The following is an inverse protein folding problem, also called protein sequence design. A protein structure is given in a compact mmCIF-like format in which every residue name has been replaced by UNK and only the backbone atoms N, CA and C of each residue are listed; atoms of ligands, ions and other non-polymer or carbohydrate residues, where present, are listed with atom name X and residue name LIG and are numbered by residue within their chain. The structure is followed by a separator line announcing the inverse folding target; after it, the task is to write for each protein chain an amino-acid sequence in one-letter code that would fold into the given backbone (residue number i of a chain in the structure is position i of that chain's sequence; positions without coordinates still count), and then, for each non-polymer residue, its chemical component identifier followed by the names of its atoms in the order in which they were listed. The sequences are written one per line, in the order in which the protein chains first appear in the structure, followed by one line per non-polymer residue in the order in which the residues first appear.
data_IF_963412578561
#
_entry.id   IF_963412578561
#
_cell.length_a   1.000
_cell.length_b   1.000
_cell.length_c   1.000
_cell.angle_alpha   90.00
_cell.angle_beta   90.00
_cell.angle_gamma   90.00
#
_symmetry.space_group_name_H-M   'P 1'
#
loop_
_entity.id
_entity.type
_entity.pdbx_description
1 polymer ?
#
# COMPACT_ATOMS: atom_id res chain seq x y z
N UNK A 1 1.08 10.50 -13.34
CA UNK A 1 0.84 9.78 -12.14
C UNK A 1 -0.91 10.25 -12.56
N UNK A 2 -1.95 9.76 -11.89
CA UNK A 2 -3.22 9.77 -11.84
C UNK A 2 -2.89 10.93 -9.94
N UNK A 3 -3.60 11.80 -9.94
CA UNK A 3 -4.07 11.69 -8.38
C UNK A 3 -4.30 10.67 -7.20
N UNK A 4 -3.82 10.69 -6.48
CA UNK A 4 -3.90 9.64 -5.28
C UNK A 4 -4.43 9.79 -3.99
N UNK A 5 -5.85 9.64 -3.88
CA UNK A 5 -6.76 10.11 -3.07
C UNK A 5 -6.94 8.73 -1.81
N UNK A 6 -7.55 8.91 -0.46
CA UNK A 6 -7.89 7.88 0.10
C UNK A 6 -8.66 9.17 1.42
N UNK A 7 -9.55 8.04 2.31
CA UNK A 7 -10.62 8.33 3.25
C UNK A 7 -9.54 8.78 4.31
N UNK A 8 -9.84 10.26 4.80
CA UNK A 8 -9.35 11.15 5.84
C UNK A 8 -9.77 10.12 7.59
N UNK A 9 -11.09 9.54 7.56
CA UNK A 9 -10.98 9.16 8.67
C UNK A 9 -10.32 7.77 8.98
N UNK A 10 -10.36 7.08 7.61
CA UNK A 10 -9.56 5.80 7.88
C UNK A 10 -8.07 6.14 8.19
N UNK A 11 -7.21 6.93 7.30
CA UNK A 11 -6.04 7.43 7.75
C UNK A 11 -5.88 8.11 8.77
N UNK A 12 -6.51 8.82 10.09
CA UNK A 12 -6.63 8.89 11.27
C UNK A 12 -6.77 7.53 11.95
N UNK A 13 -7.53 6.80 11.78
CA UNK A 13 -7.11 5.48 12.21
C UNK A 13 -6.27 4.50 12.07
N UNK A 14 -5.72 4.85 11.23
CA UNK A 14 -4.27 4.03 10.72
C UNK A 14 -2.78 4.46 11.73
N UNK A 15 -3.19 5.91 11.71
CA UNK A 15 -1.76 6.71 12.06
C UNK A 15 -2.04 6.37 13.92
N UNK A 16 -3.75 5.97 14.27
CA UNK A 16 -3.47 5.85 15.77
C UNK A 16 -3.41 4.59 16.29
N UNK A 17 -3.75 3.16 15.67
CA UNK A 17 -3.89 2.33 15.85
C UNK A 17 -2.57 1.24 15.67
N UNK A 18 -1.49 2.10 14.23
CA UNK A 18 -0.64 1.31 13.77
C UNK A 18 0.66 2.26 13.44
N UNK A 19 0.22 3.35 14.07
CA UNK A 19 1.54 4.18 13.59
C UNK A 19 2.05 4.68 12.20
N UNK A 20 1.17 4.84 11.15
CA UNK A 20 1.23 4.72 9.75
C UNK A 20 0.03 5.18 9.20
N UNK A 21 0.66 6.12 8.36
CA UNK A 21 -0.52 6.96 7.02
C UNK A 21 -0.20 6.60 5.66
N UNK A 22 -1.57 7.11 5.02
CA UNK A 22 -1.08 6.81 3.46
C UNK A 22 -0.66 8.26 3.31
N UNK A 23 0.07 9.33 3.87
CA UNK A 23 1.07 10.38 3.13
C UNK A 23 2.64 9.61 3.54
N UNK A 24 2.26 8.54 4.46
CA UNK A 24 3.83 7.95 4.38
C UNK A 24 4.09 7.09 3.04
N UNK A 25 3.06 6.50 2.71
CA UNK A 25 3.08 5.58 1.34
C UNK A 25 3.42 6.40 0.65
N UNK A 26 2.31 7.34 -0.17
CA UNK A 26 2.69 8.53 -1.20
C UNK A 26 4.43 8.50 -0.69
N UNK A 27 5.06 9.02 0.04
CA UNK A 27 6.45 9.74 -0.21
C UNK A 27 7.26 8.47 -0.10
N UNK A 28 7.38 7.18 0.39
CA UNK A 28 7.58 5.91 -0.20
C UNK A 28 7.71 5.92 -1.46
N UNK A 29 6.01 5.88 -2.15
CA UNK A 29 6.16 5.88 -3.91
C UNK A 29 6.91 6.89 -4.01
N UNK A 30 6.80 7.88 -4.11
CA UNK A 30 7.69 9.03 -4.75
C UNK A 30 9.29 8.89 -4.41
N UNK A 31 9.84 8.19 -3.68
CA UNK A 31 11.01 8.16 -2.95
C UNK A 31 11.82 6.86 -3.91
N UNK A 32 11.25 6.22 -4.69
CA UNK A 32 11.37 4.50 -5.62
C UNK A 32 11.16 4.02 -4.36
N UNK A 33 10.47 3.40 -3.15
CA UNK A 33 10.18 2.55 -2.63
C UNK A 33 8.60 1.69 -2.95
N UNK A 34 8.31 2.01 -3.98
CA UNK A 34 7.64 0.73 -4.78
C UNK A 34 7.97 -0.18 -5.29
N UNK A 35 8.06 -1.62 -4.76
CA UNK A 35 8.80 -2.73 -5.13
C UNK A 35 7.80 -3.48 -6.16
N UNK A 36 7.09 -3.47 -6.14
CA UNK A 36 5.99 -4.15 -6.60
C UNK A 36 4.30 -3.87 -6.82
N UNK A 37 3.72 -4.25 -7.96
CA UNK A 37 2.22 -3.86 -8.15
C UNK A 37 1.33 -4.98 -8.58
N UNK A 38 0.60 -5.76 -7.82
CA UNK A 38 -0.22 -6.73 -8.40
C UNK A 38 -1.37 -6.84 -7.67
N UNK A 39 -2.40 -7.48 -9.34
CA UNK A 39 -3.61 -7.81 -8.78
C UNK A 39 -3.90 -8.55 -8.16
N UNK A 40 -5.23 -8.16 -6.94
CA UNK A 40 -5.52 -8.68 -5.93
C UNK A 40 -5.80 -10.26 -5.89
N UNK A 41 -5.67 -11.43 -5.11
CA UNK A 41 -5.45 -13.05 -5.62
C UNK A 41 -6.64 -13.06 -6.15
N UNK A 42 -7.70 -12.94 -5.10
CA UNK A 42 -9.21 -13.10 -4.95
C UNK A 42 -9.90 -12.37 -6.74
N UNK A 43 -9.79 -12.34 -7.60
CA UNK A 43 -10.71 -11.42 -8.58
C UNK A 43 -11.86 -11.63 -8.83
N UNK A 44 -12.25 -12.60 -8.39
CA UNK A 44 -14.13 -12.84 -8.11
C UNK A 44 -14.69 -11.71 -7.42
N UNK A 45 -14.25 -11.89 -6.15
CA UNK A 45 -14.57 -10.81 -5.22
C UNK A 45 -13.78 -9.17 -4.85
N UNK A 46 -12.71 -8.91 -6.18
CA UNK A 46 -11.93 -7.72 -5.80
C UNK A 46 -11.80 -8.04 -7.34
N UNK A 47 -12.68 -7.53 -8.60
CA UNK A 47 -11.95 -7.72 -9.86
C UNK A 47 -11.09 -6.44 -10.24
N UNK A 48 -11.08 -5.10 -9.64
CA UNK A 48 -10.65 -4.20 -9.99
C UNK A 48 -9.50 -3.32 -8.87
N UNK A 49 -9.25 -4.39 -8.14
CA UNK A 49 -9.03 -4.29 -6.92
C UNK A 49 -7.19 -4.71 -7.32
N UNK A 50 -6.45 -3.89 -7.15
CA UNK A 50 -4.95 -3.47 -7.25
C UNK A 50 -4.22 -3.67 -5.82
N UNK A 51 -2.85 -4.01 -5.41
CA UNK A 51 -2.33 -3.76 -4.46
C UNK A 51 -0.72 -2.92 -4.96
N UNK A 52 -0.44 -2.56 -4.02
CA UNK A 52 1.04 -1.57 -4.35
C UNK A 52 1.65 -2.64 -3.03
N UNK A 53 3.28 -2.85 -3.02
CA UNK A 53 3.60 -3.71 -1.88
C UNK A 53 4.74 -2.46 -2.11
N UNK A 54 4.72 -1.90 -0.82
CA UNK A 54 5.16 -0.62 -0.42
C UNK A 54 6.46 -0.84 0.66
N UNK A 55 7.83 -0.86 -0.22
CA UNK A 55 8.72 -0.67 1.25
C UNK A 55 8.89 0.98 2.10
N UNK A 56 8.54 0.93 3.16
CA UNK A 56 8.46 1.91 4.30
C UNK A 56 9.51 1.48 5.41
N UNK A 57 10.90 2.01 5.50
CA UNK A 57 11.92 2.01 6.08
C UNK A 57 12.39 0.52 5.53
N UNK A 58 12.26 -0.72 6.95
CA UNK A 58 12.77 -1.83 6.99
C UNK A 58 11.80 -2.90 6.77
N UNK A 59 10.34 -2.53 6.43
CA UNK A 59 9.27 -3.00 6.26
C UNK A 59 8.75 -3.26 5.17
N UNK A 60 8.30 -4.30 5.08
CA UNK A 60 7.07 -4.17 3.55
C UNK A 60 5.52 -3.99 4.16
N UNK A 61 4.91 -3.20 3.38
CA UNK A 61 3.38 -3.13 3.62
C UNK A 61 2.87 -3.47 2.11
N UNK A 62 1.22 -4.15 2.38
CA UNK A 62 0.49 -4.12 1.45
C UNK A 62 -0.26 -3.13 1.38
N UNK A 63 -0.58 -2.29 0.05
CA UNK A 63 -1.74 -0.87 0.13
C UNK A 63 -2.33 -1.36 -1.13
N UNK A 64 -4.14 -2.21 -0.43
CA UNK A 64 -4.44 -2.18 -1.24
C UNK A 64 -5.40 -0.83 -2.01
N UNK A 65 -5.54 -0.77 -3.24
CA UNK A 65 -6.13 0.50 -4.09
C UNK A 65 -7.10 -0.20 -5.38
N UNK A 66 -7.94 0.77 -5.56
CA UNK A 66 -8.34 0.89 -6.94
C UNK A 66 -8.41 2.01 -8.08
N UNK A 67 -8.21 1.91 -9.10
CA UNK A 67 -8.11 2.74 -9.91
C UNK A 67 -9.26 2.90 -11.30
N UNK A 68 -9.78 4.31 -11.10
CA UNK A 68 -10.33 4.42 -12.57
C UNK A 68 -9.97 5.45 -13.17
N UNK A 69 -10.54 5.75 -14.21
CA UNK A 69 -10.49 7.12 -15.06
C UNK A 69 -9.65 8.43 -14.73
N UNK A 70 -10.88 8.90 -13.26
CA UNK A 70 -10.24 9.93 -12.72
C UNK A 70 -8.90 10.16 -11.26
N UNK A 71 -8.90 8.54 -10.80
CA UNK A 71 -7.81 8.92 -9.42
C UNK A 71 -7.49 7.27 -9.27
N UNK A 72 -6.59 7.05 -8.17
CA UNK A 72 -6.57 5.82 -7.32
C UNK A 72 -6.43 6.28 -6.05
N UNK A 73 -7.29 5.36 -5.72
CA UNK A 73 -8.11 5.21 -4.24
C UNK A 73 -7.57 4.36 -3.75
N UNK A 74 -6.76 4.93 -2.23
CA UNK A 74 -6.15 3.72 -1.50
C UNK A 74 -6.90 3.18 -0.23
N UNK A 75 -7.22 2.39 -0.23
CA UNK A 75 -8.13 1.09 0.41
C UNK A 75 -8.03 1.26 2.27
N UNK A 76 -6.34 0.68 2.36
CA UNK A 76 -6.03 0.41 3.62
C UNK A 76 -4.54 0.14 3.63
N UNK A 77 -3.53 0.26 4.72
CA UNK A 77 -2.07 -0.44 4.65
C UNK A 77 -2.20 -1.38 5.60
N UNK A 78 -1.74 -2.52 5.18
CA UNK A 78 -1.62 -3.91 5.94
C UNK A 78 0.05 -4.02 5.86
N UNK A 79 0.60 -3.97 7.17
CA UNK A 79 2.16 -4.59 7.11
C UNK A 79 2.26 -6.30 7.13
N UNK A 80 3.23 -6.47 6.15
CA UNK A 80 3.22 -7.77 5.68
C UNK A 80 4.40 -8.48 6.22
N UNK A 81 4.80 -9.12 7.21
CA UNK A 81 6.05 -10.19 7.50
C UNK A 81 6.58 -11.02 6.27
N UNK A 82 5.79 -11.45 5.77
CA UNK A 82 6.05 -12.15 4.17
C UNK A 82 6.22 -11.51 3.15
N UNK A 83 5.62 -10.26 2.95
CA UNK A 83 5.95 -9.67 2.19
C UNK A 83 7.77 -9.19 2.39
N UNK A 84 7.82 -8.40 3.71
CA UNK A 84 9.11 -7.95 4.15
C UNK A 84 10.57 -9.40 3.95
N UNK A 85 10.09 -10.57 4.19
CA UNK A 85 11.01 -11.67 4.54
C UNK A 85 11.24 -12.03 2.39
N UNK A 86 10.23 -11.79 2.00
CA UNK A 86 10.11 -11.77 0.20
C UNK A 86 11.38 -10.83 -0.56
N UNK A 87 11.13 -9.37 0.04
CA UNK A 87 11.64 -8.40 -0.78
C UNK A 87 12.86 -7.91 0.18
N UNK A 88 13.07 -8.51 1.26
CA UNK A 88 14.38 -7.74 1.68
C UNK A 88 15.16 -9.54 2.10
N UNK A 89 14.71 -10.21 1.89
CA UNK A 89 15.17 -11.76 2.39
C UNK A 89 15.19 -11.81 4.08
N UNK A 90 15.95 -12.81 4.60
CA UNK A 90 16.20 -12.76 5.84
C UNK A 90 17.80 -12.30 6.43
N UNK A 91 17.74 -10.47 6.26
CA UNK A 91 18.72 -9.69 6.23
C UNK A 91 18.41 -8.86 7.63
N UNK A 92 18.44 -9.69 8.90
CA UNK A 92 18.14 -9.20 9.68
C UNK A 92 19.62 -9.60 10.80
#
# INVERSE_FOLDING_TARGET
MKPINWDADKNRKLIEERNISFESVIFSLQSGGLLDDMFHPNKDKYPQQRIFVVSIGEYVYLVPYVENEEEIFLKTIIPSRKATKQYFGDKR
#
